data_IF_339783246410
#
_entry.id   IF_339783246410
#
_cell.length_a   1.000
_cell.length_b   1.000
_cell.length_c   1.000
_cell.angle_alpha   90.00
_cell.angle_beta   90.00
_cell.angle_gamma   90.00
#
_symmetry.space_group_name_H-M   'P 1'
#
loop_
_entity.id
_entity.type
_entity.pdbx_description
1 polymer ?
#
# COMPACT_ATOMS: atom_id res chain seq x y z
N UNK A 1 -6.34 18.49 -16.70
CA UNK A 1 -6.78 17.07 -16.04
C UNK A 1 -8.42 17.03 -15.82
N UNK A 2 -8.92 15.50 -16.70
CA UNK A 2 -10.41 15.45 -16.22
C UNK A 2 -10.58 14.97 -14.80
N UNK A 3 -11.89 15.21 -14.36
CA UNK A 3 -12.63 14.39 -13.49
C UNK A 3 -12.11 12.54 -13.15
N UNK A 4 -11.87 11.91 -13.94
CA UNK A 4 -11.91 10.85 -14.23
C UNK A 4 -9.92 10.20 -13.48
N UNK A 5 -9.24 11.59 -14.10
CA UNK A 5 -7.97 11.30 -13.76
C UNK A 5 -7.43 11.96 -12.03
N UNK A 6 -8.03 12.79 -12.14
CA UNK A 6 -8.18 12.97 -10.57
C UNK A 6 -8.69 12.23 -9.31
N UNK A 7 -9.58 11.58 -9.65
CA UNK A 7 -10.02 10.75 -9.10
C UNK A 7 -8.85 9.47 -8.82
N UNK A 8 -8.33 8.72 -9.94
CA UNK A 8 -7.74 8.13 -9.99
C UNK A 8 -6.44 8.21 -9.45
N UNK A 9 -5.86 9.87 -9.41
CA UNK A 9 -4.73 10.18 -8.66
C UNK A 9 -5.21 9.72 -7.64
N UNK A 10 -6.22 9.94 -6.52
CA UNK A 10 -6.53 10.07 -5.03
C UNK A 10 -7.14 8.91 -4.89
N UNK A 11 -7.45 7.51 -5.31
CA UNK A 11 -7.61 6.57 -5.18
C UNK A 11 -6.23 5.76 -5.07
N UNK A 12 -5.19 6.51 -5.62
CA UNK A 12 -3.25 5.98 -5.45
C UNK A 12 -2.83 6.58 -4.53
N UNK A 13 -3.40 7.92 -4.13
CA UNK A 13 -2.45 8.06 -2.79
C UNK A 13 -3.38 7.67 -1.27
N UNK A 14 -4.81 7.52 -1.67
CA UNK A 14 -5.43 6.26 -0.22
C UNK A 14 -4.76 5.34 -0.60
N UNK A 15 -4.69 4.05 -1.47
CA UNK A 15 -3.92 3.28 -1.59
C UNK A 15 -2.80 3.05 -0.80
N UNK A 16 -2.12 4.05 -1.52
CA UNK A 16 -0.47 4.30 -0.34
C UNK A 16 -0.66 4.91 1.22
N UNK A 17 -1.65 5.53 1.58
CA UNK A 17 -2.23 5.55 3.07
C UNK A 17 -2.37 3.98 3.65
N UNK A 18 -3.02 3.64 2.62
CA UNK A 18 -3.79 2.23 3.77
C UNK A 18 -2.58 0.89 3.87
N UNK A 19 -1.95 0.87 2.81
CA UNK A 19 -0.57 0.26 2.65
C UNK A 19 0.46 0.71 4.08
N UNK A 20 0.54 2.27 4.35
CA UNK A 20 1.51 2.80 5.02
C UNK A 20 0.46 2.42 6.61
N UNK A 21 -0.45 2.73 6.59
CA UNK A 21 -1.06 2.72 7.72
C UNK A 21 -1.18 0.90 8.54
N UNK A 22 -1.76 0.26 7.62
CA UNK A 22 -1.41 -1.20 8.16
C UNK A 22 -0.13 -1.67 8.67
N UNK A 23 1.11 -1.54 7.78
CA UNK A 23 2.60 -1.46 8.04
C UNK A 23 2.81 -0.99 9.59
N UNK A 24 2.52 0.46 9.86
CA UNK A 24 2.57 1.02 10.98
C UNK A 24 2.05 -0.02 11.90
N UNK A 25 0.72 -0.51 11.68
CA UNK A 25 0.01 -0.85 12.47
C UNK A 25 0.66 -2.28 13.02
N UNK A 26 1.21 -3.05 11.90
CA UNK A 26 1.96 -3.94 12.12
C UNK A 26 2.94 -3.95 13.10
N UNK A 27 4.10 -3.48 12.83
CA UNK A 27 4.95 -2.54 13.77
C UNK A 27 4.52 -2.11 14.95
N UNK A 28 3.79 -1.63 15.38
CA UNK A 28 3.01 -0.92 16.65
C UNK A 28 2.40 -1.95 17.40
N UNK A 29 1.82 -2.69 16.71
CA UNK A 29 0.44 -3.23 17.68
C UNK A 29 0.72 -4.91 17.15
N UNK A 30 1.32 -5.31 16.46
CA UNK A 30 1.41 -7.24 16.02
C UNK A 30 2.63 -7.33 16.16
N UNK A 31 3.87 -6.60 15.96
CA UNK A 31 5.40 -7.32 16.50
C UNK A 31 5.61 -6.98 17.82
N UNK A 32 5.19 -6.21 18.45
CA UNK A 32 5.54 -6.46 19.78
C UNK A 32 4.65 -7.73 20.60
N UNK A 33 3.65 -7.87 20.48
CA UNK A 33 2.78 -8.79 21.42
C UNK A 33 2.79 -9.95 20.58
N UNK A 34 2.80 -10.91 19.52
CA UNK A 34 3.12 -11.77 18.75
C UNK A 34 3.83 -13.01 19.37
N UNK A 35 5.17 -12.34 19.77
CA UNK A 35 5.94 -13.42 20.53
C UNK A 35 6.05 -13.88 21.70
N UNK A 36 4.89 -13.02 22.31
CA UNK A 36 4.34 -13.63 23.83
C UNK A 36 2.90 -14.31 23.76
N UNK A 37 2.40 -14.18 22.06
CA UNK A 37 0.71 -14.93 21.82
C UNK A 37 0.84 -15.41 20.63
N UNK A 38 1.54 -16.45 20.40
CA UNK A 38 1.85 -17.01 18.90
C UNK A 38 0.60 -16.78 18.66
N UNK A 39 -0.91 -17.44 19.05
CA UNK A 39 -2.22 -17.63 18.40
C UNK A 39 -2.49 -16.14 17.60
N UNK A 40 -1.60 -15.34 17.66
CA UNK A 40 -2.17 -13.79 17.07
C UNK A 40 -1.38 -14.22 15.25
N UNK A 41 -0.18 -14.65 14.91
CA UNK A 41 0.28 -14.85 13.97
C UNK A 41 0.29 -16.01 12.85
N UNK A 42 -0.81 -17.47 13.63
CA UNK A 42 -1.24 -18.76 13.94
C UNK A 42 -2.23 -18.73 12.77
N UNK A 43 -2.41 -18.36 11.42
CA UNK A 43 -3.34 -18.94 10.53
C UNK A 43 -4.32 -20.20 11.26
N UNK A 44 -3.61 -21.26 11.19
CA UNK A 44 -4.47 -22.62 11.67
C UNK A 44 -5.23 -22.31 13.00
N UNK A 45 -4.63 -21.86 13.50
CA UNK A 45 -5.15 -21.59 15.08
C UNK A 45 -6.20 -20.56 15.22
N UNK A 46 -6.98 -19.80 14.36
CA UNK A 46 -7.56 -18.98 14.29
C UNK A 46 -6.64 -17.56 13.95
N UNK A 47 -5.30 -17.22 13.88
CA UNK A 47 -4.72 -16.05 14.28
C UNK A 47 -4.71 -15.51 12.20
N UNK A 48 -4.07 -14.46 12.87
CA UNK A 48 -4.32 -13.53 10.96
C UNK A 48 -3.43 -14.50 10.35
N UNK A 49 -3.28 -14.63 8.92
CA UNK A 49 -2.25 -15.11 8.09
C UNK A 49 -1.87 -13.56 7.17
N UNK A 50 -0.79 -13.34 7.67
CA UNK A 50 -0.14 -11.98 7.31
C UNK A 50 -0.02 -12.24 5.74
N UNK A 51 0.32 -13.11 5.38
CA UNK A 51 0.13 -13.27 3.41
C UNK A 51 -0.79 -12.69 3.03
N UNK A 52 -2.07 -13.38 3.94
CA UNK A 52 -3.58 -13.15 3.69
C UNK A 52 -3.88 -11.16 3.37
N UNK A 53 -3.47 -11.23 4.83
CA UNK A 53 -4.26 -10.05 5.11
C UNK A 53 -3.11 -8.56 4.08
N UNK A 54 -1.89 -9.07 4.32
CA UNK A 54 -1.34 -7.96 3.95
C UNK A 54 -0.43 -7.94 2.62
N UNK A 55 -0.73 -9.34 1.72
CA UNK A 55 -0.41 -9.01 0.18
C UNK A 55 -1.37 -8.09 -0.87
N UNK A 56 -2.79 -8.29 -0.37
CA UNK A 56 -3.50 -7.56 -1.45
C UNK A 56 -3.07 -6.17 -1.31
N UNK A 57 -3.13 -4.96 -0.25
CA UNK A 57 -3.22 -3.57 -0.20
C UNK A 57 -1.82 -3.05 -1.03
N UNK A 58 -0.89 -3.79 -0.63
CA UNK A 58 0.61 -3.72 -1.19
C UNK A 58 0.34 -3.35 -2.74
N UNK A 59 -0.09 -5.02 -3.22
CA UNK A 59 -0.55 -5.33 -4.81
C UNK A 59 -1.62 -4.22 -5.48
N UNK A 60 -2.38 -3.89 -4.50
CA UNK A 60 -3.84 -3.05 -5.45
C UNK A 60 -2.77 -1.43 -5.32
N UNK A 61 -1.86 -1.24 -4.43
CA UNK A 61 -1.31 0.11 -4.84
C UNK A 61 -0.36 -0.10 -5.84
N UNK A 62 0.32 -0.77 -6.07
CA UNK A 62 1.48 -1.01 -6.94
C UNK A 62 1.20 -0.93 -8.32
N UNK A 63 -0.33 -1.79 -8.62
CA UNK A 63 -0.79 -1.63 -9.60
C UNK A 63 -1.66 -0.37 -10.23
N UNK A 64 -2.18 0.42 -8.96
CA UNK A 64 -2.76 1.58 -8.99
C UNK A 64 -1.36 2.65 -9.28
N UNK A 65 -0.20 2.58 -8.62
CA UNK A 65 0.87 3.62 -8.77
C UNK A 65 1.33 3.41 -10.53
N UNK A 66 1.21 2.48 -11.06
CA UNK A 66 1.73 1.77 -12.42
C UNK A 66 0.56 2.82 -13.23
N UNK A 67 -0.41 2.27 -13.26
CA UNK A 67 -1.34 3.04 -14.23
C UNK A 67 -1.36 4.37 -13.84
N UNK A 68 -1.32 4.93 -12.94
CA UNK A 68 -1.67 6.56 -12.19
C UNK A 68 -0.36 7.24 -13.27
N UNK A 69 0.60 6.28 -13.23
CA UNK A 69 1.93 6.80 -13.77
C UNK A 69 1.90 6.87 -15.52
N UNK A 70 1.49 5.96 -15.80
CA UNK A 70 0.49 5.88 -17.19
C UNK A 70 -0.08 6.89 -17.91
N UNK A 71 -0.90 7.04 -17.09
CA UNK A 71 -2.01 7.77 -17.37
C UNK A 71 -1.64 9.36 -17.51
N UNK A 72 -1.10 9.52 -16.56
CA UNK A 72 -0.13 11.12 -16.16
C UNK A 72 0.94 11.40 -16.82
N UNK A 73 0.94 10.68 -17.71
CA UNK A 73 2.49 10.63 -18.29
C UNK A 73 3.04 11.88 -19.05
N UNK A 74 2.16 13.01 -19.31
CA UNK A 74 1.93 14.06 -20.00
C UNK A 74 2.26 15.59 -18.61
N UNK A 75 2.20 14.97 -17.88
CA UNK A 75 2.10 16.16 -16.82
C UNK A 75 3.56 15.94 -16.41
N UNK A 76 4.27 16.92 -16.41
CA UNK A 76 5.91 16.79 -15.91
C UNK A 76 5.54 16.85 -14.40
N UNK A 77 4.80 18.03 -14.03
CA UNK A 77 4.70 17.91 -12.30
C UNK A 77 4.23 16.48 -11.54
N UNK A 78 3.56 15.67 -12.15
CA UNK A 78 2.97 14.84 -11.60
C UNK A 78 3.68 13.90 -11.86
N UNK A 79 4.13 13.30 -12.91
CA UNK A 79 5.42 12.27 -13.14
C UNK A 79 6.40 11.91 -12.04
N UNK A 80 7.18 13.37 -11.80
CA UNK A 80 8.07 13.75 -11.00
C UNK A 80 7.81 13.09 -9.58
N UNK A 81 6.55 13.08 -9.16
CA UNK A 81 5.83 12.74 -7.75
C UNK A 81 5.54 11.50 -7.26
N UNK A 82 4.72 10.60 -8.81
CA UNK A 82 4.78 9.77 -8.91
C UNK A 82 5.92 8.59 -9.10
N UNK A 83 6.90 9.16 -10.41
CA UNK A 83 8.09 8.54 -10.07
C UNK A 83 9.19 8.62 -9.20
N UNK A 84 9.22 9.49 -7.64
CA UNK A 84 9.63 9.22 -6.11
C UNK A 84 9.18 8.41 -5.70
N UNK A 85 7.18 8.57 -5.93
CA UNK A 85 6.53 7.76 -5.13
C UNK A 85 7.15 5.66 -5.49
N UNK A 86 6.95 5.62 -6.73
CA UNK A 86 7.72 4.37 -6.87
C UNK A 86 8.86 3.81 -6.67
N UNK A 87 10.09 4.76 -6.74
CA UNK A 87 11.15 4.75 -6.48
C UNK A 87 11.17 4.47 -4.65
N UNK A 88 10.28 5.01 -3.90
CA UNK A 88 10.55 5.08 -2.85
C UNK A 88 9.50 3.26 -2.11
N UNK A 89 8.61 3.39 -3.08
CA UNK A 89 8.36 1.67 -2.52
C UNK A 89 8.98 0.34 -2.95
N UNK A 90 9.64 1.00 -3.94
CA UNK A 90 10.33 -0.29 -4.31
C UNK A 90 11.47 -0.66 -3.48
N UNK A 91 12.44 0.09 -3.19
CA UNK A 91 13.51 0.49 -2.30
C UNK A 91 13.47 0.23 -0.70
#
# INVERSE_FOLDING_TARGET
MGTPTLVLIALTALAACVALGGAVYEALVVDPYWPKRPGIIQSQNGGISRARFWLPAPVLFEVLLVVTVVVTWGDSGIRAALLVALLSHAA
#
